data_IF_931560201523
#
_entry.id   IF_931560201523
#
_cell.length_a   1.000
_cell.length_b   1.000
_cell.length_c   1.000
_cell.angle_alpha   90.00
_cell.angle_beta   90.00
_cell.angle_gamma   90.00
#
_symmetry.space_group_name_H-M   'P 1'
#
loop_
_entity.id
_entity.type
_entity.pdbx_description
1 polymer ?
#
# COMPACT_ATOMS: atom_id res chain seq x y z
N UNK A 1 -25.15 -45.43 -43.02
CA UNK A 1 -24.92 -44.41 -43.40
C UNK A 1 -24.78 -43.61 -42.04
N UNK A 2 -24.06 -42.99 -41.17
CA UNK A 2 -23.74 -42.75 -40.06
C UNK A 2 -23.26 -41.94 -40.09
N UNK A 3 -24.43 -40.18 -39.44
CA UNK A 3 -23.95 -38.89 -39.60
C UNK A 3 -22.98 -38.57 -38.44
N UNK A 4 -22.24 -38.50 -38.50
CA UNK A 4 -21.06 -38.08 -37.12
C UNK A 4 -21.48 -36.56 -37.06
N UNK A 5 -22.37 -35.68 -36.06
CA UNK A 5 -22.44 -34.35 -36.00
C UNK A 5 -20.73 -33.95 -35.08
N UNK A 6 -20.07 -33.47 -35.72
CA UNK A 6 -19.33 -32.82 -34.95
C UNK A 6 -19.42 -31.61 -34.36
N UNK A 7 -20.11 -31.57 -32.82
CA UNK A 7 -19.98 -30.30 -31.52
C UNK A 7 -18.79 -29.56 -31.87
N UNK A 8 -18.67 -28.53 -32.72
CA UNK A 8 -17.60 -27.65 -32.50
C UNK A 8 -17.90 -26.46 -30.83
N UNK A 9 -16.92 -26.87 -29.84
CA UNK A 9 -16.97 -26.47 -28.73
C UNK A 9 -16.40 -24.94 -29.12
N UNK A 10 -17.06 -23.71 -29.28
CA UNK A 10 -16.42 -22.49 -29.30
C UNK A 10 -16.11 -22.04 -27.92
N UNK A 11 -14.86 -22.37 -26.96
CA UNK A 11 -14.44 -21.59 -25.92
C UNK A 11 -14.44 -19.91 -26.43
N UNK A 12 -15.03 -19.72 -25.87
CA UNK A 12 -15.43 -17.91 -25.56
C UNK A 12 -13.90 -17.76 -24.12
N UNK A 13 -12.85 -17.46 -24.85
CA UNK A 13 -11.58 -16.79 -24.02
C UNK A 13 -11.98 -15.34 -23.63
N UNK A 14 -12.94 -15.16 -22.35
CA UNK A 14 -13.17 -13.59 -22.16
C UNK A 14 -11.75 -13.02 -21.46
N UNK A 15 -10.96 -12.56 -22.72
CA UNK A 15 -10.01 -12.10 -21.58
C UNK A 15 -10.51 -10.63 -20.91
N UNK A 16 -10.72 -9.93 -19.71
CA UNK A 16 -10.92 -9.55 -19.18
C UNK A 16 -10.00 -8.38 -19.14
N UNK A 17 -9.52 -7.61 -19.76
CA UNK A 17 -8.76 -6.32 -19.95
C UNK A 17 -9.20 -5.98 -18.33
N UNK A 18 -8.04 -6.07 -17.40
CA UNK A 18 -7.25 -5.03 -16.60
C UNK A 18 -7.22 -3.91 -17.10
N UNK A 19 -8.35 -2.71 -16.55
CA UNK A 19 -7.31 -1.10 -17.11
C UNK A 19 -5.94 -1.18 -16.30
N UNK A 20 -5.24 -0.63 -17.51
CA UNK A 20 -3.43 -0.21 -17.19
C UNK A 20 -4.11 0.49 -16.09
N UNK A 21 -3.42 0.40 -14.75
CA UNK A 21 -3.06 1.77 -13.84
C UNK A 21 -2.51 2.70 -15.07
N UNK A 22 -2.68 3.79 -13.85
CA UNK A 22 -2.12 5.10 -14.30
C UNK A 22 -0.85 5.47 -13.80
N UNK A 23 -0.16 6.40 -15.13
CA UNK A 23 1.65 6.80 -14.79
C UNK A 23 1.40 7.30 -13.79
N UNK A 24 2.61 7.29 -13.00
CA UNK A 24 2.87 8.17 -11.35
C UNK A 24 3.67 10.00 -12.41
N UNK A 25 3.18 10.13 -11.78
CA UNK A 25 3.59 11.95 -12.53
C UNK A 25 4.53 11.90 -11.82
N UNK A 26 4.80 11.68 -10.14
CA UNK A 26 5.77 13.00 -10.06
C UNK A 26 6.47 11.41 -8.84
N UNK A 27 7.87 11.80 -8.01
CA UNK A 27 8.44 11.50 -7.19
C UNK A 27 8.53 12.54 -6.18
N UNK A 28 8.09 12.67 -5.10
CA UNK A 28 7.81 13.49 -4.00
C UNK A 28 9.34 13.32 -2.82
N UNK A 29 10.14 14.33 -2.35
CA UNK A 29 10.68 13.98 -0.75
C UNK A 29 9.46 14.63 0.41
N UNK A 30 10.13 13.70 1.69
CA UNK A 30 9.65 14.10 2.33
C UNK A 30 10.06 15.76 3.16
N UNK A 31 9.69 16.31 3.75
CA UNK A 31 9.73 17.54 4.35
C UNK A 31 9.45 16.55 5.99
N UNK A 32 11.05 16.87 6.73
CA UNK A 32 11.28 16.59 8.10
C UNK A 32 11.13 17.91 9.24
N UNK A 33 9.95 17.49 10.20
CA UNK A 33 9.67 18.74 11.11
C UNK A 33 10.69 19.09 11.92
N UNK A 34 11.49 18.63 12.45
CA UNK A 34 12.82 18.77 13.20
C UNK A 34 14.24 19.75 12.20
N UNK A 35 13.75 19.74 11.19
CA UNK A 35 14.75 20.67 10.46
C UNK A 35 16.12 19.46 10.02
N UNK A 36 15.88 18.06 9.97
CA UNK A 36 16.84 17.39 9.29
C UNK A 36 16.72 17.93 7.93
N UNK A 37 17.69 17.33 6.94
CA UNK A 37 18.28 17.23 5.80
C UNK A 37 18.32 15.11 5.44
N UNK A 38 17.32 15.45 4.13
CA UNK A 38 17.28 13.83 3.27
C UNK A 38 15.98 13.35 4.54
N UNK A 39 16.34 11.92 4.08
CA UNK A 39 15.11 10.99 4.36
C UNK A 39 15.56 10.64 5.95
N UNK A 40 16.48 10.30 6.44
CA UNK A 40 16.73 10.17 7.25
C UNK A 40 16.53 11.25 8.99
N UNK A 41 15.20 11.21 9.37
CA UNK A 41 14.57 12.68 10.47
C UNK A 41 15.63 12.72 11.19
N UNK A 42 16.57 11.60 11.83
CA UNK A 42 16.67 11.42 12.95
C UNK A 42 18.67 11.17 12.76
N UNK A 43 19.17 11.27 11.66
CA UNK A 43 20.22 11.90 11.95
C UNK A 43 21.32 12.60 12.14
N UNK A 44 20.97 13.58 12.78
CA UNK A 44 21.15 14.66 13.59
C UNK A 44 21.51 14.41 14.95
N UNK A 45 20.47 13.87 15.79
CA UNK A 45 20.09 13.28 16.70
C UNK A 45 20.94 11.81 17.11
N UNK A 46 20.90 11.07 16.03
CA UNK A 46 22.00 10.12 15.81
C UNK A 46 23.28 10.39 16.23
N UNK A 47 23.94 11.58 15.26
CA UNK A 47 25.40 11.87 15.16
C UNK A 47 25.59 12.49 17.01
N UNK A 48 24.83 13.54 17.62
CA UNK A 48 24.67 13.78 18.88
C UNK A 48 24.31 12.64 20.01
N UNK A 49 24.91 11.20 19.68
CA UNK A 49 24.56 10.52 20.24
C UNK A 49 23.02 9.91 21.47
N UNK A 50 21.96 10.72 20.85
CA UNK A 50 21.11 9.98 21.50
C UNK A 50 20.26 9.21 20.22
N UNK A 51 20.09 7.96 21.78
CA UNK A 51 19.24 6.90 21.69
C UNK A 51 17.83 7.15 20.73
N UNK A 52 17.87 6.90 19.47
CA UNK A 52 16.78 7.27 18.37
C UNK A 52 16.68 5.85 17.42
N UNK A 53 15.54 5.64 16.83
CA UNK A 53 15.51 4.79 15.68
C UNK A 53 16.33 4.19 14.50
N UNK A 54 17.16 3.02 14.67
CA UNK A 54 17.86 2.86 13.62
C UNK A 54 17.21 3.12 12.00
N UNK A 55 18.44 3.49 11.29
CA UNK A 55 17.53 3.94 10.08
C UNK A 55 18.06 2.44 9.27
N UNK A 56 17.07 1.97 8.39
CA UNK A 56 17.09 0.74 7.91
C UNK A 56 16.58 1.32 6.40
N UNK A 57 17.02 2.33 5.61
CA UNK A 57 17.10 2.88 4.67
C UNK A 57 15.77 3.76 4.20
N UNK A 58 15.14 3.48 2.61
CA UNK A 58 14.00 4.24 2.71
C UNK A 58 13.37 3.50 1.74
N UNK A 59 11.82 3.75 1.09
CA UNK A 59 11.13 3.24 0.41
C UNK A 59 9.74 4.35 -0.52
N UNK A 60 9.99 4.20 -1.67
CA UNK A 60 8.97 4.45 -2.87
C UNK A 60 7.82 4.57 -2.53
N UNK A 61 7.14 4.75 -1.29
CA UNK A 61 5.71 4.72 -1.07
C UNK A 61 4.92 4.94 -2.26
N UNK A 62 3.59 4.37 -3.06
CA UNK A 62 2.95 4.52 -3.80
C UNK A 62 1.54 5.04 -3.76
N UNK A 63 1.37 5.62 -3.72
CA UNK A 63 -0.34 6.83 -3.41
C UNK A 63 -0.80 6.58 -4.17
N UNK A 64 -1.87 6.29 -4.37
CA UNK A 64 -3.14 6.01 -5.30
C UNK A 64 -4.15 6.28 -4.77
N UNK A 65 -5.47 7.20 -5.69
CA UNK A 65 -6.78 7.38 -5.17
C UNK A 65 -7.74 7.05 -6.55
N UNK A 66 -8.96 6.52 -6.37
CA UNK A 66 -9.86 5.67 -6.58
C UNK A 66 -11.21 5.89 -6.57
N UNK A 67 -12.18 5.71 -7.19
CA UNK A 67 -13.47 6.42 -7.10
C UNK A 67 -14.02 4.85 -7.09
N UNK A 68 -15.21 4.56 -6.81
CA UNK A 68 -16.42 3.63 -6.86
C UNK A 68 -17.22 4.07 -8.39
N UNK A 69 -17.56 3.43 -9.22
CA UNK A 69 -18.35 3.44 -10.33
C UNK A 69 -19.25 2.88 -10.66
N UNK A 70 -20.75 2.47 -10.72
CA UNK A 70 -21.85 2.21 -11.08
C UNK A 70 -21.20 1.52 -12.32
N UNK A 71 -21.21 -0.09 -12.00
CA UNK A 71 -21.42 -1.13 -13.50
C UNK A 71 -19.51 -1.43 -13.80
N UNK A 72 -18.69 -0.42 -13.33
CA UNK A 72 -17.03 -0.64 -13.03
C UNK A 72 -16.93 -0.65 -11.95
N UNK A 73 -17.18 -0.94 -10.75
CA UNK A 73 -16.44 -1.02 -9.57
C UNK A 73 -15.84 -0.17 -9.33
N UNK A 74 -14.73 -0.26 -8.57
CA UNK A 74 -13.50 0.56 -7.98
C UNK A 74 -12.43 1.17 -9.87
N UNK A 75 -12.59 2.39 -9.42
CA UNK A 75 -11.85 2.77 -11.09
C UNK A 75 -10.53 3.62 -10.24
N UNK A 76 -9.41 3.77 -11.14
CA UNK A 76 -8.12 4.52 -10.87
C UNK A 76 -8.79 6.01 -10.93
N UNK A 77 -8.44 7.14 -10.11
CA UNK A 77 -8.73 8.55 -10.94
C UNK A 77 -7.38 8.86 -10.39
N UNK A 78 -6.59 10.47 -10.98
CA UNK A 78 -6.09 11.24 -10.88
C UNK A 78 -6.23 12.52 -10.41
N UNK A 79 -5.61 13.35 -9.52
CA UNK A 79 -5.78 14.43 -9.52
C UNK A 79 -6.23 14.67 -8.03
N UNK A 80 -6.04 13.65 -7.14
CA UNK A 80 -6.09 14.22 -5.68
C UNK A 80 -5.11 14.75 -5.05
N UNK A 81 -5.23 15.93 -4.30
CA UNK A 81 -4.22 16.56 -3.74
C UNK A 81 -3.67 15.92 -2.06
N UNK A 82 -3.13 15.20 -2.00
CA UNK A 82 -2.97 13.93 -0.77
C UNK A 82 -1.67 14.59 0.05
N UNK A 83 -1.75 14.43 1.52
CA UNK A 83 -0.74 14.41 2.57
C UNK A 83 -0.19 13.49 2.71
N UNK A 84 1.20 13.57 2.98
CA UNK A 84 1.46 11.96 4.24
C UNK A 84 1.94 12.93 4.76
N UNK A 85 1.76 12.12 6.39
CA UNK A 85 2.13 12.47 7.28
C UNK A 85 2.35 11.90 8.64
N UNK A 86 3.49 11.77 9.57
CA UNK A 86 4.01 11.16 10.62
C UNK A 86 4.84 12.00 11.67
N UNK A 87 4.87 11.85 12.69
CA UNK A 87 5.78 12.72 13.69
C UNK A 87 6.62 13.76 13.23
N UNK A 88 7.09 12.90 12.68
CA UNK A 88 8.59 13.51 12.43
C UNK A 88 8.95 13.93 10.90
N UNK A 89 7.94 13.88 9.98
CA UNK A 89 8.31 14.49 8.79
C UNK A 89 6.52 14.76 8.17
N UNK A 90 6.25 15.35 7.17
CA UNK A 90 5.59 15.41 5.95
C UNK A 90 5.88 15.33 4.58
N UNK A 91 5.06 15.29 3.28
CA UNK A 91 4.82 15.13 2.34
C UNK A 91 3.56 15.58 1.65
N UNK A 92 3.47 16.29 0.24
CA UNK A 92 2.28 17.03 0.02
C UNK A 92 2.45 16.46 -1.84
N UNK A 93 1.41 15.61 -2.15
CA UNK A 93 1.80 15.31 -3.38
C UNK A 93 0.69 15.19 -4.43
N UNK A 94 0.10 15.14 -5.84
CA UNK A 94 -1.04 15.02 -6.30
C UNK A 94 -1.01 13.85 -6.68
N UNK A 95 -1.91 12.62 -6.47
CA UNK A 95 -1.95 11.16 -7.06
C UNK A 95 -2.32 11.45 -8.91
N UNK A 96 -2.11 10.06 -8.95
CA UNK A 96 -1.22 8.88 -8.85
C UNK A 96 0.25 9.70 -8.46
N UNK A 97 1.17 9.50 -7.01
CA UNK A 97 2.53 10.01 -7.27
C UNK A 97 2.63 8.32 -6.08
N UNK A 98 4.41 8.93 -6.04
CA UNK A 98 5.38 8.55 -5.34
C UNK A 98 6.09 9.40 -4.28
N UNK A 99 6.36 8.92 -2.64
CA UNK A 99 7.27 9.22 -1.69
C UNK A 99 7.90 8.73 -1.36
N UNK A 100 8.95 9.47 -1.05
CA UNK A 100 10.62 8.89 -0.67
C UNK A 100 10.13 8.48 0.69
N UNK A 101 9.87 7.68 1.52
CA UNK A 101 9.71 7.66 3.26
C UNK A 101 10.48 6.91 3.80
N UNK A 102 10.97 7.37 5.27
CA UNK A 102 12.19 6.86 5.79
C UNK A 102 11.78 5.38 6.14
N UNK A 103 12.43 4.37 6.11
CA UNK A 103 11.89 3.46 7.22
C UNK A 103 12.93 3.06 8.34
N UNK A 104 12.57 2.72 9.57
CA UNK A 104 13.51 2.41 10.91
C UNK A 104 13.02 1.23 11.52
N UNK A 105 14.61 0.27 11.80
CA UNK A 105 14.26 -1.45 11.94
C UNK A 105 13.01 -1.07 13.14
N UNK A 106 11.88 -1.81 13.22
CA UNK A 106 11.24 -2.13 14.26
C UNK A 106 10.39 -1.09 15.24
N UNK A 107 10.49 -0.04 14.90
CA UNK A 107 10.57 1.46 14.64
C UNK A 107 9.85 2.39 13.83
N UNK A 108 9.37 2.01 12.52
CA UNK A 108 9.06 3.12 12.16
C UNK A 108 7.43 3.50 12.12
N UNK A 109 7.56 5.05 12.23
CA UNK A 109 6.03 5.62 12.68
C UNK A 109 4.78 5.10 11.51
N UNK A 110 3.92 5.42 12.51
CA UNK A 110 2.85 5.24 11.88
C UNK A 110 2.26 6.61 10.51
N UNK A 111 2.08 5.93 9.48
CA UNK A 111 1.85 7.24 8.20
C UNK A 111 0.28 7.35 8.40
N UNK A 112 -0.13 8.76 8.54
CA UNK A 112 -1.48 9.08 8.17
C UNK A 112 -1.53 9.76 6.75
N UNK A 113 -2.35 9.22 5.65
CA UNK A 113 -2.81 9.33 4.65
C UNK A 113 -3.85 9.70 4.30
N UNK A 114 -3.52 11.58 4.28
CA UNK A 114 -5.13 12.29 3.76
C UNK A 114 -5.48 12.92 2.51
N UNK A 115 -6.24 12.73 1.94
CA UNK A 115 -7.01 12.39 0.30
C UNK A 115 -7.69 13.40 0.24
N UNK A 116 -8.30 14.51 -0.91
CA UNK A 116 -8.70 15.56 -0.91
C UNK A 116 -8.85 15.42 -2.20
N UNK A 117 -10.08 15.55 -3.12
CA UNK A 117 -10.87 15.99 -4.52
C UNK A 117 -11.90 17.24 -4.35
N UNK A 118 -11.91 17.85 -5.37
CA UNK A 118 -13.12 18.60 -5.31
C UNK A 118 -14.38 18.13 -6.15
N UNK A 119 -15.45 18.15 -5.42
CA UNK A 119 -16.48 16.92 -5.53
C UNK A 119 -16.64 15.55 -4.52
N UNK A 120 -15.33 15.74 -3.77
CA UNK A 120 -15.42 13.79 -3.12
C UNK A 120 -14.87 14.28 -2.01
N UNK A 121 -15.45 13.68 -1.11
CA UNK A 121 -15.09 13.62 0.64
C UNK A 121 -13.90 13.28 0.85
N UNK A 122 -13.13 14.38 1.46
CA UNK A 122 -12.03 14.02 2.11
C UNK A 122 -11.97 12.54 2.94
N UNK A 123 -10.61 11.93 2.42
CA UNK A 123 -10.89 10.86 3.46
C UNK A 123 -9.24 10.59 3.88
N UNK A 124 -8.92 9.96 4.91
CA UNK A 124 -7.56 9.47 5.48
C UNK A 124 -7.76 8.65 6.03
N UNK A 125 -6.48 7.66 5.52
CA UNK A 125 -5.96 5.99 6.34
C UNK A 125 -4.63 6.13 6.94
N UNK A 126 -4.66 5.32 7.70
CA UNK A 126 -3.29 5.34 8.52
C UNK A 126 -2.61 3.57 8.05
N UNK A 127 -1.22 3.99 7.54
CA UNK A 127 -0.16 3.00 7.19
C UNK A 127 0.11 2.49 8.41
N UNK A 128 0.91 1.31 8.58
CA UNK A 128 1.81 0.71 9.62
C UNK A 128 2.80 0.10 8.87
N UNK A 129 3.99 0.04 9.10
CA UNK A 129 4.86 -0.87 8.60
C UNK A 129 5.06 -1.87 8.98
N UNK A 130 4.93 -3.18 8.06
CA UNK A 130 5.56 -4.43 8.28
C UNK A 130 6.86 -5.21 8.17
N UNK A 131 6.75 -5.98 8.97
CA UNK A 131 8.42 -7.11 8.11
C UNK A 131 7.96 -7.77 7.20
N UNK A 132 8.26 -7.05 5.88
CA UNK A 132 8.37 -8.04 4.65
C UNK A 132 8.85 -9.20 4.76
N UNK A 133 9.73 -9.38 5.14
CA UNK A 133 10.45 -10.82 5.51
C UNK A 133 9.90 -12.11 6.08
N UNK A 134 9.04 -11.40 7.20
CA UNK A 134 8.08 -12.73 7.53
C UNK A 134 7.15 -12.79 6.95
N UNK A 135 6.39 -11.87 6.27
CA UNK A 135 5.46 -11.88 5.27
C UNK A 135 5.56 -12.69 4.17
N UNK A 136 6.88 -12.73 3.82
CA UNK A 136 7.14 -13.86 2.12
C UNK A 136 7.61 -14.67 3.15
N UNK A 137 8.00 -15.18 3.87
CA UNK A 137 8.07 -16.05 4.56
C UNK A 137 6.98 -17.19 4.71
N UNK A 138 5.74 -16.91 5.56
CA UNK A 138 4.47 -16.84 5.80
C UNK A 138 4.23 -17.22 4.11
N UNK A 139 3.67 -16.51 3.34
CA UNK A 139 3.29 -16.51 2.30
C UNK A 139 3.66 -17.87 1.78
N UNK A 140 5.19 -18.12 1.72
CA UNK A 140 5.41 -19.09 0.63
C UNK A 140 5.53 -20.58 1.59
N UNK A 141 5.33 -20.52 2.82
CA UNK A 141 4.62 -21.48 3.78
C UNK A 141 3.17 -22.24 3.05
N UNK A 142 2.16 -21.08 3.33
CA UNK A 142 0.74 -21.43 2.67
C UNK A 142 0.95 -21.83 1.29
N UNK A 143 1.69 -21.26 0.42
CA UNK A 143 1.82 -21.40 -1.04
C UNK A 143 1.67 -22.74 -1.30
N UNK A 144 2.74 -23.56 -0.71
CA UNK A 144 2.71 -25.36 -0.26
C UNK A 144 1.86 -25.96 -0.57
N UNK A 145 0.90 -25.15 0.02
CA UNK A 145 -0.84 -25.93 0.34
C UNK A 145 -2.11 -25.19 -0.21
N UNK A 146 -1.86 -24.36 -0.82
CA UNK A 146 -3.38 -23.80 -1.64
C UNK A 146 -2.89 -22.64 -2.52
N UNK A 147 -3.34 -23.04 -3.59
CA UNK A 147 -3.67 -22.00 -4.94
C UNK A 147 -4.43 -21.16 -4.71
N UNK A 148 -4.41 -20.42 -3.88
CA UNK A 148 -5.46 -18.56 -3.32
C UNK A 148 -4.09 -17.91 -2.77
N UNK A 149 -3.98 -17.06 -3.87
CA UNK A 149 -2.83 -16.10 -2.93
C UNK A 149 -3.96 -14.88 -2.13
N UNK A 150 -3.84 -14.90 -0.78
CA UNK A 150 -4.09 -13.91 0.41
C UNK A 150 -3.28 -12.26 0.09
N UNK A 151 -3.64 -11.93 -1.18
CA UNK A 151 -3.17 -10.32 -1.13
C UNK A 151 -4.24 -9.76 -0.51
N UNK A 152 -4.17 -9.37 1.25
CA UNK A 152 -5.33 -8.58 1.85
C UNK A 152 -5.15 -8.65 3.10
N UNK A 153 -4.29 -9.57 3.70
CA UNK A 153 -4.89 -9.98 5.02
C UNK A 153 -3.41 -9.25 5.98
N UNK A 154 -3.28 -7.93 6.29
CA UNK A 154 -2.92 -7.90 7.60
C UNK A 154 -2.95 -8.58 8.82
N UNK A 155 -2.50 -9.84 8.61
CA UNK A 155 -2.55 -11.17 9.92
C UNK A 155 -2.71 -10.54 11.41
N UNK A 156 -4.19 -11.45 11.62
CA UNK A 156 -3.71 -11.19 12.99
C UNK A 156 -2.84 -11.76 13.66
N UNK A 157 -2.38 -10.89 14.88
CA UNK A 157 -1.22 -11.62 15.43
C UNK A 157 -1.05 -12.73 16.36
N UNK A 158 -2.19 -13.61 15.94
CA UNK A 158 -1.92 -15.12 16.62
C UNK A 158 -1.05 -16.29 15.72
N UNK A 159 -0.68 -15.91 14.81
CA UNK A 159 0.01 -16.95 13.92
C UNK A 159 1.89 -17.04 14.26
N UNK A 160 1.93 -15.77 15.03
CA UNK A 160 3.54 -15.41 14.58
C UNK A 160 4.07 -15.61 15.67
N UNK A 161 3.65 -16.43 16.81
CA UNK A 161 4.73 -16.59 18.02
C UNK A 161 6.16 -17.79 18.09
N UNK A 162 5.37 -18.74 16.98
CA UNK A 162 6.06 -20.23 16.73
C UNK A 162 6.75 -19.73 15.69
N UNK A 163 7.04 -18.70 14.74
CA UNK A 163 7.90 -18.51 13.41
C UNK A 163 9.36 -17.81 13.98
N UNK A 164 9.03 -16.95 15.14
CA UNK A 164 10.04 -15.87 15.34
C UNK A 164 11.02 -16.25 16.31
N UNK A 165 11.02 -17.68 17.34
CA UNK A 165 12.36 -18.02 17.53
C UNK A 165 13.31 -18.55 17.45
N UNK A 166 13.58 -18.64 15.78
CA UNK A 166 14.80 -19.37 15.40
C UNK A 166 15.04 -18.27 14.23
N UNK A 167 14.49 -16.99 13.94
CA UNK A 167 15.27 -16.07 13.06
C UNK A 167 16.12 -14.79 13.14
N UNK A 168 17.32 -14.47 12.59
CA UNK A 168 18.05 -13.30 12.96
C UNK A 168 17.17 -12.12 12.55
N UNK A 169 15.87 -11.94 13.64
CA UNK A 169 14.95 -10.47 13.36
C UNK A 169 16.34 -8.76 12.62
N UNK A 170 17.31 -9.04 12.95
CA UNK A 170 17.73 -7.87 12.38
C UNK A 170 18.52 -7.79 11.07
N UNK A 171 18.28 -8.78 9.99
CA UNK A 171 17.96 -8.92 8.88
C UNK A 171 16.88 -8.63 8.21
N UNK A 172 15.53 -8.57 8.99
CA UNK A 172 14.40 -8.32 8.36
C UNK A 172 14.01 -6.62 7.50
N UNK A 173 13.47 -6.95 6.24
CA UNK A 173 13.31 -5.75 5.63
C UNK A 173 11.73 -4.90 5.96
N UNK A 174 11.69 -3.81 6.42
CA UNK A 174 10.36 -3.78 6.95
C UNK A 174 9.86 -2.58 5.46
N UNK A 175 8.78 -2.21 5.15
CA UNK A 175 7.87 -1.87 4.70
C UNK A 175 6.62 -1.23 4.92
N UNK A 176 6.23 -0.32 4.35
CA UNK A 176 4.83 0.04 4.30
C UNK A 176 4.18 -0.02 2.85
N UNK A 177 2.51 -0.89 3.04
CA UNK A 177 1.56 -1.17 2.07
C UNK A 177 1.35 0.18 1.74
N UNK A 178 1.47 -0.44 0.20
CA UNK A 178 0.69 0.95 -0.90
C UNK A 178 -0.55 1.35 -0.35
N UNK A 179 -0.65 2.76 -0.46
CA UNK A 179 -1.79 3.62 -0.14
C UNK A 179 -2.66 3.76 -1.15
N UNK A 180 -3.65 3.03 -1.58
CA UNK A 180 -5.07 2.58 -1.89
C UNK A 180 -5.89 3.53 -1.12
N UNK A 181 -6.28 4.97 -1.83
CA UNK A 181 -7.84 5.86 -1.29
C UNK A 181 -8.44 5.70 -2.15
N UNK A 182 -10.17 5.09 -1.91
CA UNK A 182 -11.13 4.87 -2.09
C UNK A 182 -11.98 6.59 -2.20
N UNK A 183 -11.73 7.39 -2.91
CA UNK A 183 -12.83 8.78 -2.37
C UNK A 183 -13.89 8.64 -2.98
N UNK A 184 -15.22 9.24 -2.07
CA UNK A 184 -16.37 9.28 -2.41
C UNK A 184 -16.92 10.16 -2.70
N UNK A 185 -17.71 10.04 -3.77
CA UNK A 185 -18.39 10.92 -4.68
C UNK A 185 -19.38 11.75 -4.14
N UNK A 186 -19.65 13.56 -3.78
CA UNK A 186 -20.67 14.17 -2.68
C UNK A 186 -21.85 14.32 -3.52
N UNK A 187 -21.57 13.51 -5.16
CA UNK A 187 -23.09 13.54 -5.45
C UNK A 187 -23.57 12.34 -6.04
N UNK A 188 -23.01 11.02 -5.28
CA UNK A 188 -23.55 9.79 -5.98
C UNK A 188 -23.05 9.16 -4.70
N UNK A 189 -23.96 8.32 -4.12
CA UNK A 189 -24.34 8.04 -3.02
C UNK A 189 -23.75 6.21 -3.60
N UNK A 190 -22.54 5.70 -2.81
CA UNK A 190 -22.33 4.43 -2.99
C UNK A 190 -23.98 3.64 -2.71
N UNK A 191 -24.28 2.53 -3.76
CA UNK A 191 -25.38 1.79 -3.47
C UNK A 191 -24.48 0.88 -1.96
N UNK A 192 -25.60 0.65 -0.80
CA UNK A 192 -25.56 0.21 0.14
C UNK A 192 -25.33 -1.59 0.20
N UNK A 193 -24.00 -2.13 0.32
CA UNK A 193 -24.66 -3.41 0.46
C UNK A 193 -25.58 -4.05 1.35
N UNK A 194 -26.32 -3.90 0.90
CA UNK A 194 -27.39 -5.17 1.79
C UNK A 194 -26.54 -6.44 2.88
N UNK A 195 -26.62 -6.30 4.04
CA UNK A 195 -26.04 -7.82 4.78
C UNK A 195 -26.99 -8.10 4.51
#
# INVERSE_FOLDING_TARGET
MRNIIVALSVCFVLAGCAAKPLEVASITSIKPTNGAIGTDVYARQRAAGTLVPEYNGDQLLEVRTYEYVQEKGTVEMAGAKCNVSAGSFTASMTTPAKVRVPLYRNQSESLAVKCNKQGYKSKMITLKAFDKTRADRFNNMTSAGSAGGLIGVVASAAIAGAVDAASDNNANVWQYPPAKITLENTGKKRPQSSE
#
